data_IF_149655979581
#
_entry.id   IF_149655979581
#
_cell.length_a   1.000
_cell.length_b   1.000
_cell.length_c   1.000
_cell.angle_alpha   90.00
_cell.angle_beta   90.00
_cell.angle_gamma   90.00
#
_symmetry.space_group_name_H-M   'P 1'
#
loop_
_entity.id
_entity.type
_entity.pdbx_description
1 polymer ?
#
# COMPACT_ATOMS: atom_id res chain seq x y z
N UNK A 1 -27.04 -9.88 -7.64
CA UNK A 1 -26.09 -8.86 -8.89
C UNK A 1 -26.26 -7.59 -7.26
N UNK A 2 -25.46 -7.14 -7.51
CA UNK A 2 -25.12 -5.79 -6.20
C UNK A 2 -25.52 -4.62 -6.39
N UNK A 3 -26.40 -3.97 -5.77
CA UNK A 3 -26.67 -2.52 -6.23
C UNK A 3 -25.66 -1.96 -6.30
N UNK A 4 -26.32 -1.00 -7.00
CA UNK A 4 -25.11 0.28 -7.43
C UNK A 4 -24.63 1.07 -5.59
N UNK A 5 -23.64 1.36 -5.38
CA UNK A 5 -22.76 1.74 -4.39
C UNK A 5 -23.45 3.63 -4.02
N UNK A 6 -24.02 3.85 -3.25
CA UNK A 6 -24.10 4.94 -3.51
C UNK A 6 -23.34 5.89 -3.46
N UNK A 7 -23.32 7.22 -3.66
CA UNK A 7 -22.26 8.53 -3.42
C UNK A 7 -21.78 8.52 -2.43
N UNK A 8 -22.61 8.96 -1.11
CA UNK A 8 -22.26 9.17 0.32
C UNK A 8 -21.26 8.06 0.81
N UNK A 9 -21.68 7.00 0.24
CA UNK A 9 -20.48 5.37 0.85
C UNK A 9 -19.36 5.82 -0.64
N UNK A 10 -19.38 6.41 -1.03
CA UNK A 10 -17.96 6.19 -2.36
C UNK A 10 -17.50 7.78 -1.59
N UNK A 11 -17.62 8.50 -1.06
CA UNK A 11 -17.35 9.59 -0.69
C UNK A 11 -16.77 9.65 0.67
N UNK A 12 -17.22 9.21 1.40
CA UNK A 12 -16.52 8.58 2.36
C UNK A 12 -15.47 7.66 2.71
N UNK A 13 -15.65 6.44 1.99
CA UNK A 13 -14.69 5.62 1.71
C UNK A 13 -13.21 6.80 0.67
N UNK A 14 -13.32 7.50 -0.10
CA UNK A 14 -12.67 8.13 -1.16
C UNK A 14 -11.85 9.10 0.24
N UNK A 15 -12.84 9.63 1.43
CA UNK A 15 -12.10 10.48 2.56
C UNK A 15 -11.27 10.02 3.12
N UNK A 16 -11.33 8.33 3.63
CA UNK A 16 -10.82 7.91 4.92
C UNK A 16 -9.54 7.10 4.05
N UNK A 17 -9.27 7.02 2.58
CA UNK A 17 -8.39 6.46 1.69
C UNK A 17 -7.25 7.28 1.79
N UNK A 18 -7.65 8.50 1.17
CA UNK A 18 -6.86 9.96 0.66
C UNK A 18 -6.47 10.13 1.90
N UNK A 19 -7.49 9.94 2.75
CA UNK A 19 -6.43 10.84 4.62
C UNK A 19 -5.19 9.71 4.96
N UNK A 20 -5.28 8.49 4.72
CA UNK A 20 -4.55 7.17 4.79
C UNK A 20 -3.37 7.88 3.94
N UNK A 21 -3.35 8.09 2.50
CA UNK A 21 -2.44 8.29 1.68
C UNK A 21 -1.75 9.47 2.09
N UNK A 22 -2.25 10.51 1.96
CA UNK A 22 -1.99 11.80 2.63
C UNK A 22 -0.65 12.08 3.75
N UNK A 23 -1.26 10.93 4.95
CA UNK A 23 -0.49 11.12 6.05
C UNK A 23 0.54 9.86 5.93
N UNK A 24 0.53 8.94 5.09
CA UNK A 24 1.97 8.38 4.66
C UNK A 24 2.95 8.95 3.80
N UNK A 25 2.48 9.50 3.01
CA UNK A 25 3.23 10.55 2.23
C UNK A 25 4.07 11.72 2.73
N UNK A 26 3.00 12.04 3.70
CA UNK A 26 3.59 13.44 4.64
C UNK A 26 4.77 12.76 5.38
N UNK A 27 4.63 11.49 6.27
CA UNK A 27 5.51 10.44 7.00
C UNK A 27 6.45 10.68 6.08
N UNK A 28 6.82 10.05 4.95
CA UNK A 28 8.19 9.60 3.99
C UNK A 28 8.48 11.41 3.61
N UNK A 29 7.83 12.27 3.26
CA UNK A 29 8.15 13.64 3.12
C UNK A 29 8.57 14.38 4.09
N UNK A 30 8.35 14.27 5.59
CA UNK A 30 8.96 14.84 6.78
C UNK A 30 10.42 13.85 7.20
N UNK A 31 10.47 12.30 7.13
CA UNK A 31 11.55 11.73 7.13
C UNK A 31 11.73 10.76 6.04
N UNK A 32 12.46 11.21 5.30
CA UNK A 32 13.01 10.50 4.11
C UNK A 32 13.25 9.38 4.25
N UNK A 33 14.28 9.08 5.59
CA UNK A 33 15.01 7.86 5.54
C UNK A 33 13.89 6.94 6.59
N UNK A 34 12.40 7.06 6.67
CA UNK A 34 11.53 6.20 7.09
C UNK A 34 11.91 4.94 5.86
N UNK A 35 11.70 4.10 7.11
CA UNK A 35 11.41 2.76 6.80
C UNK A 35 10.04 2.00 6.31
N UNK A 36 9.89 1.57 5.22
CA UNK A 36 8.47 0.58 4.61
C UNK A 36 7.79 0.17 5.80
N UNK A 37 8.22 -0.85 6.39
CA UNK A 37 7.43 -1.16 7.89
C UNK A 37 6.26 0.43 8.71
N UNK A 38 6.99 1.12 8.76
CA UNK A 38 6.61 2.22 9.54
C UNK A 38 5.60 2.63 8.25
N UNK A 39 5.74 3.10 7.16
CA UNK A 39 4.97 3.51 6.55
C UNK A 39 3.64 2.77 6.32
N UNK A 40 3.63 1.28 6.05
CA UNK A 40 2.67 0.21 6.54
C UNK A 40 1.95 0.56 7.90
N UNK A 41 2.36 0.86 8.76
CA UNK A 41 1.87 0.62 9.82
C UNK A 41 1.03 2.60 9.95
N UNK A 42 1.83 3.35 9.24
CA UNK A 42 0.72 4.70 9.34
C UNK A 42 -0.34 4.41 8.67
N UNK A 43 -0.21 3.38 7.21
CA UNK A 43 -1.62 3.34 6.78
C UNK A 43 -2.81 2.76 7.50
N UNK A 44 -2.23 1.61 8.25
CA UNK A 44 -3.06 0.80 9.37
C UNK A 44 -3.76 1.73 10.69
N UNK A 45 -2.87 2.65 10.93
CA UNK A 45 -3.14 3.15 12.17
C UNK A 45 -4.14 4.39 11.63
N UNK A 46 -4.50 5.05 10.45
CA UNK A 46 -5.02 6.02 9.91
C UNK A 46 -6.77 5.21 9.64
N UNK A 47 -6.47 4.58 9.43
CA UNK A 47 -8.01 3.48 8.99
C UNK A 47 -7.85 3.27 10.20
N UNK A 48 -7.68 2.24 11.42
CA UNK A 48 -8.43 1.55 12.55
C UNK A 48 -8.81 3.12 13.67
N UNK A 49 -8.32 4.38 12.95
CA UNK A 49 -9.37 5.77 13.54
C UNK A 49 -11.40 5.73 12.91
N UNK A 50 -11.20 4.87 12.20
CA UNK A 50 -12.36 4.59 11.34
C UNK A 50 -12.72 3.41 11.70
N UNK A 51 -12.67 2.63 12.41
CA UNK A 51 -13.23 1.65 12.97
C UNK A 51 -14.62 1.33 12.98
N UNK A 52 -15.29 2.46 13.93
CA UNK A 52 -16.93 2.42 13.74
C UNK A 52 -17.48 1.96 13.13
N UNK A 53 -18.52 0.96 12.76
CA UNK A 53 -19.71 1.83 11.64
C UNK A 53 -20.15 2.51 11.44
N UNK A 54 -20.34 3.04 10.37
CA UNK A 54 -21.10 4.51 10.40
C UNK A 54 -22.36 4.00 9.10
N UNK A 55 -22.93 4.18 9.75
CA UNK A 55 -24.54 4.43 8.90
C UNK A 55 -24.41 6.27 8.27
N UNK A 56 -24.60 5.89 7.09
CA UNK A 56 -24.65 7.01 5.88
C UNK A 56 -26.37 7.59 5.39
N UNK A 57 -26.39 8.55 4.93
CA UNK A 57 -27.47 9.12 4.47
C UNK A 57 -28.09 8.34 3.43
N UNK A 58 -27.60 7.63 2.92
CA UNK A 58 -28.35 6.26 1.76
C UNK A 58 -28.80 5.17 2.82
N UNK A 59 -28.54 5.38 4.41
CA UNK A 59 -29.14 4.24 5.21
C UNK A 59 -28.45 3.03 4.84
N UNK A 60 -27.32 3.22 4.10
CA UNK A 60 -25.72 1.82 4.09
C UNK A 60 -25.31 2.31 4.84
N UNK A 61 -24.70 0.69 5.56
CA UNK A 61 -23.42 0.71 6.98
C UNK A 61 -22.36 0.46 5.79
N UNK A 62 -21.26 1.63 6.86
CA UNK A 62 -19.74 0.88 6.19
C UNK A 62 -19.26 0.58 7.56
N UNK A 63 -17.97 -0.22 7.52
CA UNK A 63 -17.08 -0.63 8.66
C UNK A 63 -15.44 -1.04 7.97
N UNK A 64 -14.39 0.08 8.48
CA UNK A 64 -13.70 -0.62 8.03
C UNK A 64 -12.35 -1.25 9.26
N UNK A 65 -12.64 -2.57 9.23
CA UNK A 65 -11.50 -3.36 10.62
C UNK A 65 -10.46 -3.20 10.16
N UNK A 66 -9.51 -3.43 11.25
CA UNK A 66 -8.39 -3.17 10.48
C UNK A 66 -7.43 -4.61 11.93
N UNK A 67 -6.58 -5.25 10.99
CA UNK A 67 -5.63 -6.37 11.87
C UNK A 67 -4.05 -6.12 11.74
N UNK A 68 -3.79 -5.62 12.76
CA UNK A 68 -2.24 -6.43 12.84
C UNK A 68 -1.80 -7.70 12.92
N UNK A 69 -1.36 -8.53 12.20
CA UNK A 69 -0.89 -10.07 11.87
C UNK A 69 0.45 -10.16 12.66
N UNK A 70 1.33 -9.19 12.81
CA UNK A 70 2.56 -9.07 13.46
C UNK A 70 3.77 -9.43 12.40
N UNK A 71 4.91 -8.81 11.80
CA UNK A 71 5.31 -9.79 10.72
C UNK A 71 6.16 -10.68 11.80
N UNK A 72 5.34 -11.82 11.67
CA UNK A 72 6.49 -12.98 11.74
C UNK A 72 6.40 -14.26 10.98
N UNK A 73 7.35 -14.50 10.57
CA UNK A 73 7.78 -15.58 9.24
C UNK A 73 7.17 -15.48 7.80
N UNK A 74 7.74 -15.80 7.08
CA UNK A 74 8.21 -15.34 5.90
C UNK A 74 7.38 -16.48 4.76
N UNK A 75 6.61 -17.08 3.89
CA UNK A 75 6.02 -17.90 3.05
C UNK A 75 7.48 -18.08 2.03
N UNK A 76 8.01 -19.70 2.33
CA UNK A 76 9.11 -20.71 1.62
C UNK A 76 10.25 -19.15 1.54
N UNK A 77 10.19 -18.35 3.04
CA UNK A 77 11.37 -17.57 3.27
C UNK A 77 11.00 -16.29 2.35
N UNK A 78 9.98 -15.61 1.92
CA UNK A 78 9.61 -14.90 0.98
C UNK A 78 8.14 -13.90 1.50
N UNK A 79 8.06 -12.69 1.43
CA UNK A 79 6.94 -12.31 1.64
C UNK A 79 6.07 -11.55 0.34
N UNK A 80 5.10 -12.33 0.19
CA UNK A 80 4.28 -11.74 -1.26
C UNK A 80 3.04 -10.60 -1.30
N UNK A 81 3.13 -10.34 0.04
CA UNK A 81 2.21 -9.14 0.06
C UNK A 81 2.50 -8.42 1.66
N UNK A 82 2.70 -7.47 1.49
CA UNK A 82 2.66 -6.49 3.24
C UNK A 82 1.26 -6.59 3.63
N UNK A 83 -0.17 -5.87 3.04
CA UNK A 83 -1.19 -5.77 3.37
C UNK A 83 -2.08 -6.54 2.44
N UNK A 84 -2.85 -7.28 3.26
CA UNK A 84 -4.27 -7.78 2.83
C UNK A 84 -5.34 -6.95 2.71
N UNK A 85 -6.21 -6.74 1.47
CA UNK A 85 -7.35 -5.84 1.68
C UNK A 85 -8.76 -6.75 1.23
N UNK A 86 -9.26 -6.93 2.47
CA UNK A 86 -10.71 -7.85 2.34
C UNK A 86 -12.26 -6.80 2.14
N UNK A 87 -12.60 -6.89 0.93
CA UNK A 87 -13.92 -6.12 0.47
C UNK A 87 -15.37 -6.94 0.98
N UNK A 88 -16.21 -6.94 1.93
CA UNK A 88 -17.17 -7.63 2.25
C UNK A 88 -18.47 -7.19 1.54
N UNK A 89 -19.48 -7.29 0.75
CA UNK A 89 -20.39 -6.90 0.59
C UNK A 89 -21.76 -7.81 0.45
N UNK A 90 -22.17 -6.98 1.90
CA UNK A 90 -23.83 -7.58 2.49
C UNK A 90 -25.09 -6.71 2.08
N UNK A 91 -26.10 -6.96 2.63
CA UNK A 91 -27.09 -7.03 2.53
C UNK A 91 -28.19 -7.01 3.44
N UNK A 92 -28.59 -6.36 4.69
CA UNK A 92 -29.55 -7.00 5.78
C UNK A 92 -28.44 -7.58 6.85
N UNK A 93 -27.09 -7.44 6.34
CA UNK A 93 -26.79 -8.27 7.27
C UNK A 93 -26.34 -9.92 6.81
N UNK A 94 -26.49 -10.39 5.29
CA UNK A 94 -26.40 -11.44 4.84
C UNK A 94 -24.80 -11.09 3.60
N UNK A 95 -23.66 -11.87 4.10
CA UNK A 95 -22.90 -11.32 3.11
C UNK A 95 -23.18 -12.15 1.54
N UNK A 96 -23.21 -11.13 0.77
CA UNK A 96 -23.67 -11.58 -0.88
C UNK A 96 -22.68 -11.94 -1.90
N UNK A 97 -21.02 -10.99 -0.91
CA UNK A 97 -19.98 -11.40 -2.23
C UNK A 97 -18.54 -10.86 -1.58
N UNK A 98 -17.46 -11.55 -1.39
CA UNK A 98 -16.32 -11.19 -0.69
C UNK A 98 -15.01 -10.99 -1.59
N UNK A 99 -14.59 -10.25 -1.69
CA UNK A 99 -13.28 -9.88 -2.53
C UNK A 99 -11.69 -9.59 -2.20
N UNK A 100 -10.83 -10.03 -2.42
CA UNK A 100 -9.79 -9.69 -2.01
C UNK A 100 -8.55 -8.95 -2.75
N UNK A 101 -7.62 -8.04 -2.65
CA UNK A 101 -6.31 -7.66 -2.85
C UNK A 101 -5.30 -7.78 -1.76
N UNK A 102 -4.10 -7.95 -2.68
CA UNK A 102 -3.09 -8.47 -2.09
C UNK A 102 -2.08 -6.98 -2.41
N UNK A 103 -1.35 -6.06 -1.50
CA UNK A 103 -0.49 -5.24 -1.36
C UNK A 103 0.97 -5.53 -0.99
N UNK A 104 1.93 -5.66 -1.89
CA UNK A 104 3.13 -5.61 -1.68
C UNK A 104 3.29 -4.11 -1.42
N UNK A 105 3.97 -3.73 -0.49
CA UNK A 105 4.51 -2.22 -0.22
C UNK A 105 6.00 -1.87 -0.85
N UNK A 106 6.45 -0.62 -1.30
CA UNK A 106 7.74 -0.09 -1.37
C UNK A 106 7.90 1.60 -1.49
N UNK A 107 8.92 1.47 -0.89
CA UNK A 107 9.25 2.81 -1.25
C UNK A 107 10.15 3.41 -2.02
N UNK A 108 9.70 4.84 -2.10
CA UNK A 108 10.89 5.48 -3.16
C UNK A 108 11.89 6.33 -2.08
N UNK A 109 13.14 5.91 -2.73
CA UNK A 109 13.91 6.31 -2.03
C UNK A 109 14.89 7.60 -2.45
N UNK A 110 15.21 8.57 -1.13
CA UNK A 110 15.94 9.78 -1.66
C UNK A 110 17.48 9.16 -2.19
N UNK A 111 17.77 10.63 -2.87
CA UNK A 111 18.86 9.93 -3.73
C UNK A 111 20.49 9.54 -3.02
N UNK A 112 20.63 10.73 -1.92
CA UNK A 112 21.41 10.76 -1.06
C UNK A 112 21.68 9.41 -0.39
N UNK A 113 20.53 8.45 -0.37
CA UNK A 113 20.88 7.08 0.35
C UNK A 113 21.32 6.05 -0.02
N UNK A 114 22.62 6.13 -0.02
CA UNK A 114 23.42 5.08 -0.25
C UNK A 114 22.98 4.10 1.11
N UNK A 115 21.75 3.44 1.66
CA UNK A 115 22.24 2.25 2.42
C UNK A 115 22.77 1.06 1.91
N UNK A 116 23.55 0.65 2.97
CA UNK A 116 22.76 -1.02 3.23
C UNK A 116 22.46 -0.83 4.19
N UNK A 117 21.13 -1.82 3.99
CA UNK A 117 19.70 -1.78 5.00
C UNK A 117 20.54 -2.47 6.47
N UNK A 118 21.84 -2.49 6.02
CA UNK A 118 22.60 -3.85 7.27
C UNK A 118 23.22 -3.35 7.93
N UNK A 119 23.31 -2.81 8.13
CA UNK A 119 24.29 -1.50 9.37
C UNK A 119 24.57 -2.84 11.10
N UNK A 120 25.59 -3.28 11.27
CA UNK A 120 25.63 -3.84 12.18
C UNK A 120 24.73 -3.35 13.81
N UNK A 121 24.42 -1.46 13.87
CA UNK A 121 23.67 -1.64 14.55
C UNK A 121 21.94 -1.85 14.60
N UNK A 122 21.63 -1.72 13.12
CA UNK A 122 20.38 -2.58 12.80
C UNK A 122 20.01 -4.15 13.46
N UNK A 123 20.96 -4.86 13.73
CA UNK A 123 21.33 -6.16 13.93
C UNK A 123 20.70 -6.51 15.79
N UNK A 124 21.31 -5.06 16.73
CA UNK A 124 21.03 -4.81 17.67
C UNK A 124 19.44 -4.63 18.33
N UNK A 125 18.89 -5.95 18.38
CA UNK A 125 17.14 -5.64 18.67
C UNK A 125 17.06 -5.42 19.89
N UNK A 126 16.01 -4.42 20.31
CA UNK A 126 15.60 -4.08 21.65
C UNK A 126 16.11 -2.61 21.71
N UNK A 127 15.93 -2.03 22.95
CA UNK A 127 16.25 -0.64 23.63
C UNK A 127 17.52 -0.66 23.27
N UNK A 128 18.29 -1.53 23.26
CA UNK A 128 19.88 -0.94 22.66
C UNK A 128 19.92 -0.15 21.69
N UNK A 129 18.82 -0.44 20.73
CA UNK A 129 19.32 0.97 19.12
C UNK A 129 18.62 2.32 19.79
N UNK A 130 18.00 2.72 20.89
CA UNK A 130 17.74 4.02 21.81
C UNK A 130 18.92 4.14 22.49
N UNK A 131 19.94 3.74 22.84
CA UNK A 131 21.31 3.83 23.30
C UNK A 131 22.48 3.59 22.76
N UNK A 132 22.27 4.55 21.76
CA UNK A 132 23.92 4.87 21.06
C UNK A 132 24.89 5.81 21.24
N UNK A 133 26.46 5.27 20.97
CA UNK A 133 27.59 6.09 21.32
C UNK A 133 27.49 7.70 21.03
N UNK A 134 28.37 8.37 21.65
CA UNK A 134 28.01 9.81 21.81
C UNK A 134 28.85 9.84 20.35
N UNK A 135 30.00 9.05 19.21
CA UNK A 135 29.85 9.61 18.20
C UNK A 135 29.04 9.51 17.16
N UNK A 136 27.72 8.72 17.20
CA UNK A 136 26.48 8.50 16.66
C UNK A 136 25.88 10.05 16.94
N UNK A 137 25.88 10.20 18.19
CA UNK A 137 24.89 11.56 18.70
C UNK A 137 25.26 12.72 17.76
N UNK A 138 26.34 12.45 17.66
CA UNK A 138 27.29 14.03 17.19
C UNK A 138 26.81 14.02 15.20
N UNK A 139 27.13 12.84 14.84
CA UNK A 139 26.22 12.82 13.74
C UNK A 139 24.87 13.12 13.21
N UNK A 140 24.17 13.21 14.27
CA UNK A 140 22.89 13.05 13.86
C UNK A 140 22.76 14.55 14.12
N UNK A 141 23.45 15.87 14.69
CA UNK A 141 23.91 17.13 14.97
C UNK A 141 24.08 17.57 13.11
N UNK A 142 24.68 16.84 12.73
CA UNK A 142 25.26 17.50 11.64
C UNK A 142 23.94 17.52 10.31
N UNK A 143 24.20 18.53 9.94
CA UNK A 143 23.13 18.93 8.73
C UNK A 143 23.33 18.16 7.25
N UNK A 144 22.07 17.04 7.08
CA UNK A 144 21.92 16.22 6.09
C UNK A 144 20.92 16.77 5.05
N UNK A 145 21.19 16.96 3.53
CA UNK A 145 19.99 17.55 2.60
C UNK A 145 19.60 15.58 2.02
N UNK A 146 18.45 15.62 1.82
CA UNK A 146 18.00 14.67 1.63
C UNK A 146 16.87 15.34 0.26
N UNK A 147 17.10 14.74 -1.20
CA UNK A 147 16.10 14.90 -2.39
C UNK A 147 15.14 13.50 -2.73
N UNK A 148 14.25 13.95 -3.14
CA UNK A 148 14.03 13.27 -4.18
C UNK A 148 13.56 13.86 -5.35
N UNK A 149 13.40 12.88 -6.60
CA UNK A 149 14.08 13.69 -8.04
C UNK A 149 13.44 12.65 -8.61
N UNK A 150 12.84 12.77 -9.96
CA UNK A 150 12.43 11.85 -11.24
C UNK A 150 13.47 10.23 -11.11
N UNK A 151 14.69 10.48 -10.65
CA UNK A 151 15.61 9.27 -10.88
C UNK A 151 15.73 8.58 -9.46
N UNK A 152 15.05 9.11 -8.78
CA UNK A 152 14.94 8.23 -7.14
C UNK A 152 13.93 7.40 -7.27
N UNK A 153 14.43 5.77 -6.83
CA UNK A 153 14.30 4.41 -7.02
C UNK A 153 13.81 3.84 -6.11
N UNK A 154 13.10 2.77 -5.86
CA UNK A 154 12.26 1.76 -5.18
C UNK A 154 13.96 1.05 -5.19
N UNK A 155 14.67 1.01 -3.89
CA UNK A 155 15.34 0.45 -3.71
C UNK A 155 14.99 -1.57 -3.58
N UNK A 156 14.12 -0.90 -2.37
CA UNK A 156 14.05 -3.10 -2.30
C UNK A 156 13.24 -3.47 -3.59
N UNK A 157 12.71 -3.05 -4.49
CA UNK A 157 12.14 -3.60 -5.93
C UNK A 157 13.23 -4.08 -6.56
N UNK A 158 13.81 -5.05 -7.03
CA UNK A 158 14.81 -5.57 -7.84
C UNK A 158 14.04 -6.65 -8.81
N UNK A 159 14.17 -5.76 -9.89
CA UNK A 159 13.80 -7.20 -10.71
C UNK A 159 14.27 -8.14 -11.09
N UNK A 160 13.50 -9.41 -11.12
CA UNK A 160 14.43 -10.57 -11.14
C UNK A 160 14.45 -10.96 -10.47
N UNK A 161 14.26 -10.49 -8.76
CA UNK A 161 15.06 -10.70 -7.60
C UNK A 161 14.17 -11.80 -7.05
N UNK A 162 14.17 -13.23 -5.71
CA UNK A 162 13.48 -13.97 -5.69
C UNK A 162 11.72 -13.21 -4.81
N UNK A 163 11.75 -12.12 -4.47
CA UNK A 163 10.05 -11.78 -3.94
C UNK A 163 9.45 -11.58 -5.55
N UNK A 164 10.28 -11.10 -6.67
CA UNK A 164 9.29 -10.69 -7.64
C UNK A 164 9.11 -11.80 -8.29
N UNK A 165 9.92 -13.19 -8.44
CA UNK A 165 9.39 -14.34 -9.02
C UNK A 165 8.57 -14.70 -8.02
N UNK A 166 8.58 -15.24 -7.16
CA UNK A 166 7.84 -16.04 -6.22
C UNK A 166 6.36 -14.98 -6.44
N UNK A 167 6.05 -14.02 -6.36
CA UNK A 167 4.67 -12.67 -6.75
C UNK A 167 4.47 -13.10 -7.83
N UNK A 168 4.91 -13.51 -9.21
CA UNK A 168 4.65 -13.96 -10.46
C UNK A 168 4.08 -15.47 -10.41
N UNK A 169 4.68 -16.19 -9.58
CA UNK A 169 4.13 -18.04 -9.19
C UNK A 169 2.99 -17.78 -8.43
N UNK A 170 2.95 -17.03 -7.70
CA UNK A 170 1.94 -16.85 -6.82
C UNK A 170 0.08 -16.70 -7.13
N UNK A 171 0.60 -15.12 -8.79
CA UNK A 171 -0.34 -15.19 -9.22
C UNK A 171 -0.91 -16.12 -10.56
N UNK A 172 -0.08 -16.74 -10.77
CA UNK A 172 0.31 -17.70 -11.66
C UNK A 172 -0.72 -19.10 -11.47
N UNK A 173 0.01 -19.42 -9.59
CA UNK A 173 -0.75 -20.72 -9.07
C UNK A 173 -2.08 -20.83 -8.71
N UNK A 174 -2.74 -19.43 -8.13
CA UNK A 174 -3.32 -19.04 -8.00
C UNK A 174 -4.71 -18.76 -8.26
N UNK A 175 -4.34 -17.64 -9.54
CA UNK A 175 -5.41 -16.62 -10.36
C UNK A 175 -5.40 -15.91 -9.18
N UNK A 176 -4.47 -15.01 -7.89
CA UNK A 176 -5.18 -14.10 -7.17
C UNK A 176 -3.88 -12.78 -7.50
N UNK A 177 -4.41 -12.01 -8.32
CA UNK A 177 -3.27 -10.42 -8.21
C UNK A 177 -2.76 -9.89 -7.17
N UNK A 178 -1.45 -9.64 -7.18
CA UNK A 178 -0.65 -8.79 -6.30
C UNK A 178 -0.58 -7.55 -6.97
N UNK A 179 -0.32 -6.49 -5.98
CA UNK A 179 -0.10 -5.14 -6.54
C UNK A 179 0.93 -4.74 -5.59
N UNK A 180 1.54 -3.76 -6.28
CA UNK A 180 2.70 -2.95 -5.56
C UNK A 180 2.14 -1.68 -4.98
N UNK A 181 2.29 -1.39 -3.47
CA UNK A 181 1.80 -0.66 -2.90
C UNK A 181 3.00 0.60 -2.67
N UNK A 182 3.66 1.79 -3.77
CA UNK A 182 4.25 2.48 -3.82
C UNK A 182 4.50 3.29 -2.75
N UNK A 183 5.05 3.88 -2.43
CA UNK A 183 5.24 5.04 -1.13
C UNK A 183 5.65 5.96 -1.45
N UNK A 184 5.54 7.46 -1.69
CA UNK A 184 6.07 8.25 -2.14
C UNK A 184 5.85 9.31 -1.55
N UNK A 185 6.91 10.71 -1.66
CA UNK A 185 6.55 11.86 -0.84
C UNK A 185 5.46 12.90 -1.73
N UNK A 186 5.43 13.65 -0.76
CA UNK A 186 3.64 14.66 -1.30
C UNK A 186 3.60 14.89 -2.51
N UNK A 187 5.49 15.61 -3.01
CA UNK A 187 5.65 16.38 -4.15
C UNK A 187 7.24 15.67 -4.81
N UNK A 188 7.07 15.74 -6.00
CA UNK A 188 8.49 15.51 -6.18
C UNK A 188 8.80 16.31 -8.09
N UNK A 189 9.89 16.62 -8.05
CA UNK A 189 11.13 17.16 -7.06
C UNK A 189 10.61 17.61 -5.80
N UNK A 190 11.60 16.85 -4.32
CA UNK A 190 11.10 17.50 -3.45
C UNK A 190 12.70 17.56 -2.68
N UNK A 191 12.67 18.34 -1.22
CA UNK A 191 14.05 18.32 -1.01
C UNK A 191 14.17 18.47 0.98
N UNK A 192 14.23 17.95 1.68
CA UNK A 192 14.34 17.67 2.70
C UNK A 192 15.62 17.89 3.89
N UNK A 193 16.09 18.87 4.82
CA UNK A 193 17.10 19.25 5.66
C UNK A 193 16.66 18.11 6.73
N UNK A 194 17.44 17.34 7.50
CA UNK A 194 17.74 16.93 8.92
C UNK A 194 19.06 17.07 9.72
N UNK A 195 19.24 18.01 10.47
CA UNK A 195 17.57 17.90 12.16
C UNK A 195 16.90 19.28 11.16
N UNK A 196 15.56 19.14 11.17
CA UNK A 196 14.46 19.60 10.99
C UNK A 196 14.22 20.88 11.71
N UNK A 197 14.31 22.20 10.85
CA UNK A 197 13.80 23.47 11.82
C UNK A 197 11.76 23.36 11.48
N UNK A 198 11.31 22.34 11.00
CA UNK A 198 9.95 22.96 11.15
C UNK A 198 9.32 21.44 10.56
N UNK A 199 8.25 21.18 10.60
CA UNK A 199 6.73 20.61 9.43
C UNK A 199 7.24 21.21 8.67
N UNK A 200 7.38 20.58 7.18
CA UNK A 200 7.76 21.67 6.28
C UNK A 200 7.25 20.80 5.16
N UNK A 201 5.84 20.54 4.71
CA UNK A 201 5.33 20.17 4.33
C UNK A 201 5.13 20.88 2.63
N UNK A 202 5.05 20.05 1.66
CA UNK A 202 4.41 21.71 0.10
C UNK A 202 3.31 21.65 0.57
N UNK A 203 3.08 23.25 0.06
CA UNK A 203 1.85 23.90 0.18
C UNK A 203 0.62 23.84 -0.46
N UNK A 204 1.05 22.95 -1.88
CA UNK A 204 0.42 22.71 -2.80
C UNK A 204 -0.45 21.21 -2.52
N UNK A 205 -0.08 20.44 -1.22
CA UNK A 205 -0.99 19.27 -0.85
C UNK A 205 -0.53 18.55 -1.49
N UNK A 206 -0.95 16.68 -1.26
CA UNK A 206 0.10 15.64 -1.74
C UNK A 206 -0.40 15.00 -3.62
N UNK A 207 0.58 15.86 -4.22
CA UNK A 207 0.40 16.03 -5.44
C UNK A 207 0.49 14.59 -6.25
N UNK A 208 1.64 13.80 -5.79
CA UNK A 208 2.85 12.52 -5.81
C UNK A 208 1.62 11.62 -5.15
N UNK A 209 2.14 11.40 -4.15
CA UNK A 209 1.13 10.42 -2.66
C UNK A 209 2.08 8.77 -3.02
N UNK A 210 0.98 8.27 -2.51
CA UNK A 210 1.06 6.42 -2.63
C UNK A 210 0.42 5.95 -3.76
N UNK A 211 1.07 5.21 -4.41
CA UNK A 211 0.42 4.54 -5.96
C UNK A 211 0.25 3.12 -6.37
N UNK A 212 -0.61 2.98 -6.33
CA UNK A 212 -1.13 0.94 -6.67
C UNK A 212 -0.40 0.97 -8.36
N UNK A 213 -0.02 -0.15 -8.22
CA UNK A 213 0.63 -0.81 -9.59
C UNK A 213 0.58 -2.34 -9.40
N UNK A 214 -0.73 -2.85 -10.35
CA UNK A 214 -0.59 -4.54 -10.35
C UNK A 214 1.02 -5.10 -11.06
N UNK A 215 1.11 -6.01 -10.15
CA UNK A 215 2.19 -6.79 -10.17
C UNK A 215 2.83 -7.24 -11.84
N UNK A 216 1.72 -7.99 -12.35
CA UNK A 216 1.71 -8.53 -13.84
C UNK A 216 1.87 -7.17 -14.82
N UNK A 217 1.43 -5.79 -14.55
CA UNK A 217 1.56 -4.51 -15.37
C UNK A 217 3.24 -4.24 -15.06
N UNK A 218 3.87 -3.98 -14.03
CA UNK A 218 5.42 -3.72 -13.69
C UNK A 218 6.00 -4.80 -14.17
N UNK A 219 5.82 -6.02 -13.95
CA UNK A 219 6.41 -6.97 -14.94
C UNK A 219 6.48 -6.98 -16.67
N UNK A 220 5.66 -6.88 -17.15
CA UNK A 220 5.44 -6.61 -18.69
C UNK A 220 6.24 -5.02 -18.90
N UNK A 221 6.27 -4.50 -18.43
CA UNK A 221 6.84 -2.75 -18.27
C UNK A 221 8.21 -2.93 -18.42
N UNK A 222 8.76 -3.67 -17.48
CA UNK A 222 10.02 -3.97 -16.81
C UNK A 222 10.77 -4.97 -17.64
N UNK A 223 9.87 -5.88 -18.55
CA UNK A 223 10.76 -6.95 -18.93
C UNK A 223 11.89 -7.11 -19.94
N UNK A 224 12.14 -5.56 -20.51
CA UNK A 224 13.38 -5.44 -21.36
C UNK A 224 14.75 -4.79 -20.49
N UNK A 225 14.18 -4.59 -18.75
CA UNK A 225 15.51 -4.22 -17.97
C UNK A 225 16.36 -5.33 -17.52
N UNK A 226 17.68 -5.15 -17.18
CA UNK A 226 18.21 -6.65 -16.90
C UNK A 226 17.65 -6.38 -15.26
N UNK A 227 17.90 -7.95 -15.16
CA UNK A 227 17.84 -7.93 -13.60
C UNK A 227 18.76 -7.69 -12.82
N UNK A 228 18.21 -7.31 -11.02
CA UNK A 228 18.77 -6.46 -10.38
C UNK A 228 18.51 -4.91 -10.25
N UNK A 229 17.78 -4.55 -11.78
CA UNK A 229 17.45 -2.94 -12.46
C UNK A 229 16.38 -2.76 -10.88
N UNK A 230 16.37 -1.21 -10.09
CA UNK A 230 15.81 -0.96 -9.61
C UNK A 230 15.04 0.11 -10.21
N UNK A 231 13.59 -0.28 -10.34
CA UNK A 231 12.96 0.84 -10.97
C UNK A 231 13.04 2.79 -10.19
N UNK A 232 13.38 3.39 -11.25
CA UNK A 232 13.21 4.98 -10.71
C UNK A 232 11.63 5.15 -11.03
N UNK A 233 11.47 6.20 -10.28
CA UNK A 233 9.96 7.28 -10.62
C UNK A 233 9.59 7.33 -11.65
N UNK A 234 10.88 7.55 -12.29
CA UNK A 234 10.97 7.89 -13.93
C UNK A 234 10.33 7.15 -14.72
N UNK A 235 10.99 5.98 -14.46
CA UNK A 235 10.58 4.57 -15.08
C UNK A 235 8.97 4.02 -15.02
N UNK A 236 8.74 4.20 -13.66
CA UNK A 236 7.45 3.87 -13.83
C UNK A 236 6.48 4.49 -14.44
N UNK A 237 6.67 5.92 -14.47
CA UNK A 237 6.19 7.23 -14.82
C UNK A 237 5.61 7.11 -16.58
N UNK A 238 7.05 6.96 -17.32
CA UNK A 238 7.07 6.22 -18.54
C UNK A 238 6.86 5.43 -18.94
N UNK A 239 7.02 4.11 -18.50
CA UNK A 239 6.17 2.66 -18.69
C UNK A 239 5.15 2.06 -18.48
N UNK A 240 4.69 3.08 -17.72
CA UNK A 240 2.93 2.15 -16.97
C UNK A 240 2.08 3.28 -18.08
N UNK A 241 1.29 2.90 -18.94
CA UNK A 241 0.50 3.75 -19.77
C UNK A 241 -0.73 4.72 -18.40
N UNK A 242 -0.54 5.73 -18.76
CA UNK A 242 -1.07 6.79 -18.37
C UNK A 242 -2.19 6.57 -17.34
N UNK A 243 -2.38 7.26 -16.22
CA UNK A 243 -0.94 7.60 -15.49
C UNK A 243 -1.59 7.82 -14.06
N UNK A 244 -0.11 8.16 -13.27
CA UNK A 244 -0.39 9.16 -11.87
C UNK A 244 -1.06 10.19 -11.80
N UNK A 245 -1.67 10.95 -12.67
CA UNK A 245 -2.33 11.96 -13.51
C UNK A 245 -4.09 11.81 -13.73
N UNK A 246 -4.52 10.93 -13.95
CA UNK A 246 -5.78 10.92 -15.18
C UNK A 246 -6.92 9.68 -14.26
N UNK A 247 -8.04 9.96 -14.79
CA UNK A 247 -9.21 9.10 -14.13
C UNK A 247 -9.49 7.74 -15.21
N UNK A 248 -8.48 7.62 -16.16
CA UNK A 248 -8.61 5.93 -17.45
C UNK A 248 -7.55 5.43 -17.11
N UNK A 249 -6.69 5.51 -16.09
CA UNK A 249 -5.12 4.24 -15.65
C UNK A 249 -5.39 3.11 -16.05
N UNK A 250 -4.39 2.47 -16.38
CA UNK A 250 -4.54 1.13 -16.06
C UNK A 250 -3.33 0.31 -15.25
N UNK A 251 -2.62 1.51 -14.46
CA UNK A 251 -1.99 1.49 -13.21
C UNK A 251 -1.58 2.71 -12.63
N UNK A 252 -0.34 2.68 -11.67
CA UNK A 252 -0.25 3.84 -11.03
C UNK A 252 -1.58 4.76 -10.16
N UNK A 253 -2.15 4.05 -9.92
CA UNK A 253 -3.38 4.63 -9.12
C UNK A 253 -3.13 5.01 -7.95
N UNK A 254 -3.85 6.32 -7.52
CA UNK A 254 -3.75 6.66 -6.44
C UNK A 254 -4.24 5.63 -5.48
N UNK A 255 -3.92 5.63 -4.00
CA UNK A 255 -4.79 4.63 -2.67
C UNK A 255 -5.90 4.88 -3.35
N UNK A 256 -6.60 5.57 -2.72
CA UNK A 256 -7.83 6.09 -3.06
C UNK A 256 -8.91 5.24 -4.28
N UNK A 257 -8.35 5.98 -5.50
CA UNK A 257 -8.53 5.19 -6.18
C UNK A 257 -8.96 4.22 -6.82
N UNK A 258 -7.56 3.76 -6.40
CA UNK A 258 -7.50 2.22 -6.50
C UNK A 258 -8.37 1.81 -5.42
N UNK A 259 -8.82 1.75 -4.19
CA UNK A 259 -9.57 1.53 -3.43
C UNK A 259 -11.39 1.29 -3.99
N UNK A 260 -11.92 2.89 -4.14
CA UNK A 260 -13.37 2.67 -4.33
C UNK A 260 -13.82 2.56 -5.87
N UNK A 261 -12.41 3.00 -6.88
CA UNK A 261 -13.06 2.65 -8.28
C UNK A 261 -12.75 1.67 -8.55
N UNK A 262 -11.82 0.52 -8.55
CA UNK A 262 -11.25 -0.54 -9.02
C UNK A 262 -11.92 -1.86 -8.27
N UNK A 263 -11.98 -1.72 -6.81
CA UNK A 263 -11.45 -2.62 -5.57
C UNK A 263 -12.85 -2.97 -5.60
N UNK A 264 -13.71 -1.60 -5.50
CA UNK A 264 -14.97 -1.72 -4.77
C UNK A 264 -15.69 -1.75 -6.08
N UNK A 265 -15.66 -0.75 -7.14
CA UNK A 265 -16.41 -0.88 -8.35
C UNK A 265 -16.28 -2.57 -9.18
N UNK A 266 -15.46 -2.90 -8.21
CA UNK A 266 -15.91 -4.68 -8.75
C UNK A 266 -14.66 -4.63 -10.40
N UNK A 267 -13.80 -3.93 -10.67
CA UNK A 267 -12.82 -3.83 -11.45
C UNK A 267 -11.71 -4.91 -11.66
N UNK A 268 -10.93 -4.77 -10.51
CA UNK A 268 -9.73 -5.19 -10.30
C UNK A 268 -9.82 -6.13 -8.62
N UNK A 269 -9.05 -7.25 -8.47
CA UNK A 269 -9.14 -7.91 -7.34
C UNK A 269 -9.47 -9.39 -7.57
N UNK A 270 -9.58 -10.55 -6.16
CA UNK A 270 -10.11 -11.35 -6.65
C UNK A 270 -11.50 -11.75 -6.06
N UNK A 271 -12.23 -12.17 -6.47
CA UNK A 271 -13.53 -12.38 -5.77
C UNK A 271 -13.29 -13.56 -5.65
N UNK A 272 -13.57 -13.76 -3.84
CA UNK A 272 -13.65 -15.29 -3.31
C UNK A 272 -14.94 -15.93 -3.15
N UNK A 273 -14.87 -16.92 -3.21
CA UNK A 273 -16.33 -17.73 -3.35
C UNK A 273 -16.51 -18.10 -1.89
N UNK A 274 -15.45 -19.30 -1.64
CA UNK A 274 -15.62 -19.39 0.08
C UNK A 274 -13.93 -18.91 0.86
N UNK A 275 -13.87 -17.90 1.66
CA UNK A 275 -12.58 -17.58 2.13
C UNK A 275 -12.02 -18.53 2.80
N UNK A 276 -12.62 -19.80 3.57
CA UNK A 276 -12.14 -20.60 3.93
C UNK A 276 -11.96 -21.52 3.38
N UNK A 277 -11.92 -22.00 2.64
CA UNK A 277 -11.68 -23.11 1.57
C UNK A 277 -10.81 -22.82 0.63
N UNK A 278 -10.29 -21.72 -0.11
CA UNK A 278 -9.63 -20.81 -0.83
C UNK A 278 -8.31 -20.94 -0.53
N UNK A 279 -7.54 -22.21 -1.05
CA UNK A 279 -6.24 -22.61 -0.95
C UNK A 279 -4.83 -21.52 -1.29
N UNK A 280 -5.12 -20.53 -2.00
CA UNK A 280 -4.15 -19.62 -2.30
C UNK A 280 -4.57 -18.32 -0.87
N UNK A 281 -5.76 -17.70 -0.73
CA UNK A 281 -5.51 -17.08 0.44
C UNK A 281 -5.69 -17.76 1.76
N UNK A 282 -5.80 -19.02 1.73
CA UNK A 282 -5.39 -19.52 2.50
C UNK A 282 -3.67 -19.69 3.25
N UNK A 283 -2.78 -19.88 2.36
CA UNK A 283 -1.68 -19.89 2.14
C UNK A 283 -0.95 -17.72 2.37
N UNK A 284 -1.81 -17.42 2.20
CA UNK A 284 -1.77 -15.55 2.91
C UNK A 284 -2.33 -15.37 4.11
N UNK A 285 -3.63 -15.43 4.26
CA UNK A 285 -4.47 -14.83 5.60
C UNK A 285 -4.09 -15.65 6.70
N UNK A 286 -4.10 -16.99 6.75
CA UNK A 286 -4.48 -18.18 7.69
C UNK A 286 -3.74 -19.37 7.87
N UNK A 287 -2.51 -18.75 7.76
CA UNK A 287 -1.42 -19.66 8.18
C UNK A 287 -1.05 -18.50 9.26
N UNK A 288 -0.65 -18.76 10.68
CA UNK A 288 -0.28 -18.43 12.16
C UNK A 288 1.25 -17.38 11.71
N UNK A 289 1.55 -17.84 10.38
CA UNK A 289 2.65 -17.45 9.81
C UNK A 289 2.95 -17.22 8.72
N UNK A 290 1.47 -16.30 8.14
CA UNK A 290 1.71 -16.19 7.22
C UNK A 290 2.38 -15.06 6.07
N UNK A 291 2.29 -15.17 5.23
CA UNK A 291 3.35 -13.69 4.56
C UNK A 291 2.67 -12.21 4.41
N UNK A 292 2.32 -12.00 5.14
CA UNK A 292 1.61 -10.77 5.41
C UNK A 292 1.32 -9.57 7.02
N UNK A 293 1.99 -8.66 6.56
CA UNK A 293 2.11 -7.72 7.93
C UNK A 293 0.83 -7.71 8.91
N UNK A 294 0.25 -7.01 7.69
CA UNK A 294 -1.50 -6.28 7.86
C UNK A 294 -2.46 -6.94 7.15
N UNK A 295 -3.85 -6.96 7.76
CA UNK A 295 -4.73 -7.34 6.69
C UNK A 295 -5.87 -6.05 7.50
N UNK A 296 -6.59 -5.56 6.13
CA UNK A 296 -8.10 -4.89 5.88
C UNK A 296 -9.15 -4.84 5.84
N UNK A 297 -9.97 -4.94 6.34
CA UNK A 297 -11.42 -5.45 5.97
C UNK A 297 -12.58 -4.01 5.70
N UNK A 298 -12.58 -4.34 4.51
CA UNK A 298 -14.22 -3.00 4.59
C UNK A 298 -15.40 -3.92 3.99
N UNK A 299 -16.26 -3.90 4.80
CA UNK A 299 -17.91 -4.31 5.06
C UNK A 299 -18.37 -2.91 4.52
N UNK A 300 -19.58 -3.40 3.72
CA UNK A 300 -20.48 -2.66 2.85
C UNK A 300 -21.65 -3.37 3.00
N UNK A 301 -22.31 -2.89 4.00
CA UNK A 301 -24.38 -3.42 4.17
C UNK A 301 -25.57 -2.64 3.37
N UNK A 302 -25.80 -2.78 2.45
CA UNK A 302 -26.52 -2.25 1.70
C UNK A 302 -28.30 -2.64 2.60
N UNK A 303 -29.09 -1.85 2.70
CA UNK A 303 -30.18 -1.71 3.93
C UNK A 303 -31.24 -2.61 2.70
N UNK A 304 -32.39 -3.58 3.42
CA UNK A 304 -33.08 -4.10 2.82
C UNK A 304 -34.48 -3.28 2.03
N UNK A 305 -34.56 -4.42 0.40
CA UNK A 305 -35.16 -3.78 -0.04
C UNK A 305 -34.93 -2.39 -0.88
N UNK A 306 -33.43 -2.31 -1.64
CA UNK A 306 -32.87 -2.00 -2.70
C UNK A 306 -32.47 -2.97 -3.81
N UNK A 307 -33.65 -3.10 -4.42
CA UNK A 307 -33.20 -3.77 -5.69
C UNK A 307 -32.06 -3.27 -6.30
N UNK A 308 -31.66 -3.89 -6.88
CA UNK A 308 -29.91 -3.50 -7.96
C UNK A 308 -30.49 -2.80 -9.46
N UNK A 309 -30.42 -1.30 -9.47
CA UNK A 309 -30.81 -0.94 -10.88
C UNK A 309 -29.45 -0.99 -11.71
N UNK A 310 -29.83 -1.88 -12.41
CA UNK A 310 -29.34 -1.68 -14.25
C UNK A 310 -28.06 -2.25 -14.96
N UNK A 311 -28.12 -3.31 -15.66
CA UNK A 311 -26.91 -3.40 -17.19
C UNK A 311 -25.68 -3.71 -16.52
#
# INVERSE_FOLDING_TARGET
MLPMMPNDVRDWLYSAFRTCNEQSSAQLTNMPTTHEPALDMTLITHLSLQESPVRLSSGWVVSIDTHFLGGASRFYRWEIADIGVLVMFRRAGELVRSKVALLQSKRLYPNEQELDEDREPDYRMGFGWLYQSDAWWASLVEEREFSFAEGSQYKALKIGDDQYRHIAEYEVDYSIPVYYLLYNPWSIPWTKRIPSRGNGLPAEGCEVGCRVVPASNLRRSMAAKAAGTKPSYSDLKRLLEMPFTSDHSRAGWRLEDFVVDLLLGCRVGYVAGDLLRDEGLESVFYRRTGPIAAALAVTIDAPAGQAGGLE
#
